data_IF_226115186760
#
_entry.id   IF_226115186760
#
_cell.length_a   1.000
_cell.length_b   1.000
_cell.length_c   1.000
_cell.angle_alpha   90.00
_cell.angle_beta   90.00
_cell.angle_gamma   90.00
#
_symmetry.space_group_name_H-M   'P 1'
#
loop_
_entity.id
_entity.type
_entity.pdbx_description
1 polymer ?
#
# COMPACT_ATOMS: atom_id res chain seq x y z
N UNK A 1 7.77 15.10 -41.27
CA UNK A 1 6.54 14.57 -41.04
C UNK A 1 6.07 13.56 -40.84
N UNK A 2 6.50 12.28 -41.07
CA UNK A 2 5.62 10.95 -40.43
C UNK A 2 6.61 10.31 -39.45
N UNK A 3 7.80 10.80 -39.02
CA UNK A 3 8.13 10.84 -37.36
C UNK A 3 7.35 11.93 -36.58
N UNK A 4 7.11 12.64 -36.59
CA UNK A 4 6.20 13.85 -35.62
C UNK A 4 4.40 13.11 -36.08
N UNK A 5 4.38 12.80 -36.98
CA UNK A 5 2.90 12.32 -36.66
C UNK A 5 2.61 10.58 -36.04
N UNK A 6 3.74 10.23 -35.94
CA UNK A 6 3.79 8.92 -35.00
C UNK A 6 3.88 9.39 -33.21
N UNK A 7 4.48 10.13 -33.25
CA UNK A 7 5.06 10.73 -31.73
C UNK A 7 3.31 11.16 -31.03
N UNK A 8 2.97 11.84 -32.00
CA UNK A 8 1.03 12.56 -31.58
C UNK A 8 0.34 11.65 -31.85
N UNK A 9 0.58 10.36 -32.55
CA UNK A 9 -0.42 9.02 -32.40
C UNK A 9 -0.05 8.41 -31.05
N UNK A 10 1.07 8.13 -30.98
CA UNK A 10 1.83 7.50 -29.47
C UNK A 10 0.80 8.16 -28.30
N UNK A 11 1.10 9.27 -28.14
CA UNK A 11 0.58 10.21 -26.95
C UNK A 11 -0.65 10.26 -26.74
N UNK A 12 -1.70 10.14 -28.30
CA UNK A 12 -3.42 10.03 -28.32
C UNK A 12 -3.57 8.39 -27.53
N UNK A 13 -2.66 7.38 -28.05
CA UNK A 13 -3.46 6.02 -28.06
C UNK A 13 -2.88 5.73 -26.11
N UNK A 14 -1.65 6.04 -25.79
CA UNK A 14 -1.35 6.89 -24.15
C UNK A 14 -2.31 7.08 -23.43
N UNK A 15 -2.62 8.70 -23.49
CA UNK A 15 -4.00 8.58 -23.15
C UNK A 15 -5.41 8.23 -22.84
N UNK A 16 -6.00 7.17 -24.21
CA UNK A 16 -6.83 6.39 -24.21
C UNK A 16 -6.62 5.40 -23.17
N UNK A 17 -5.35 4.77 -23.33
CA UNK A 17 -5.12 3.78 -22.40
C UNK A 17 -4.93 3.99 -20.96
N UNK A 18 -4.38 4.73 -20.60
CA UNK A 18 -4.24 4.69 -19.07
C UNK A 18 -5.50 4.86 -18.10
N UNK A 19 -6.46 5.45 -18.57
CA UNK A 19 -7.81 4.38 -17.37
C UNK A 19 -7.95 3.00 -18.02
N UNK A 20 -8.44 2.42 -18.96
CA UNK A 20 -9.08 1.21 -18.39
C UNK A 20 -7.49 0.29 -18.08
N UNK A 21 -6.56 0.96 -18.39
CA UNK A 21 -5.47 0.31 -17.82
C UNK A 21 -5.45 -0.06 -16.20
N UNK A 22 -5.24 1.22 -15.75
CA UNK A 22 -4.54 1.36 -14.04
C UNK A 22 -6.13 0.70 -13.62
N UNK A 23 -7.61 0.92 -14.12
CA UNK A 23 -8.62 0.46 -13.26
C UNK A 23 -8.30 -1.02 -13.49
N UNK A 24 -8.31 -1.79 -15.13
CA UNK A 24 -7.84 -3.07 -14.89
C UNK A 24 -7.00 -3.66 -14.21
N UNK A 25 -5.83 -2.76 -13.97
CA UNK A 25 -5.00 -3.17 -12.90
C UNK A 25 -5.65 -3.35 -11.56
N UNK A 26 -6.24 -2.04 -11.14
CA UNK A 26 -7.07 -2.21 -9.57
C UNK A 26 -7.63 -2.90 -9.67
N UNK A 27 -8.29 -3.36 -10.46
CA UNK A 27 -9.42 -4.18 -10.26
C UNK A 27 -8.95 -5.94 -10.15
N UNK A 28 -7.94 -5.93 -11.09
CA UNK A 28 -7.67 -7.65 -10.65
C UNK A 28 -6.60 -7.63 -9.31
N UNK A 29 -5.57 -6.58 -9.21
CA UNK A 29 -4.93 -6.52 -7.72
C UNK A 29 -6.22 -6.66 -6.10
N UNK A 30 -7.37 -5.91 -6.57
CA UNK A 30 -8.60 -5.81 -5.37
C UNK A 30 -9.32 -7.35 -5.03
N UNK A 31 -9.57 -7.67 -6.38
CA UNK A 31 -9.41 -9.58 -6.23
C UNK A 31 -8.47 -10.15 -6.01
N UNK A 32 -7.50 -10.19 -6.03
CA UNK A 32 -6.14 -11.10 -5.26
C UNK A 32 -6.28 -10.54 -4.06
N UNK A 33 -7.04 -9.45 -3.19
CA UNK A 33 -6.54 -9.39 -1.44
C UNK A 33 -8.66 -9.95 -0.80
N UNK A 34 -9.06 -10.42 -1.88
CA UNK A 34 -10.44 -11.36 -1.61
C UNK A 34 -10.08 -12.90 -1.47
N UNK A 35 -10.36 -13.64 -0.18
CA UNK A 35 -9.90 -14.74 0.31
C UNK A 35 -10.91 -16.05 -1.13
N UNK A 36 -11.98 -15.75 -1.19
CA UNK A 36 -12.62 -16.54 -2.55
C UNK A 36 -11.30 -16.10 -3.52
N UNK A 37 -10.89 -15.41 -3.91
CA UNK A 37 -10.03 -15.46 -5.36
C UNK A 37 -9.06 -16.40 -5.37
N UNK A 38 -8.43 -16.60 -3.74
CA UNK A 38 -7.47 -17.95 -4.35
C UNK A 38 -8.08 -19.26 -4.66
N UNK A 39 -9.08 -19.09 -4.68
CA UNK A 39 -9.88 -20.47 -5.12
C UNK A 39 -9.87 -20.79 -6.59
N UNK A 40 -9.71 -19.66 -7.75
CA UNK A 40 -9.60 -19.54 -8.76
C UNK A 40 -8.68 -20.34 -9.81
N UNK A 41 -9.04 -20.79 -10.44
CA UNK A 41 -7.46 -21.46 -11.67
C UNK A 41 -6.68 -21.17 -11.64
N UNK A 42 -5.41 -21.14 -11.58
CA UNK A 42 -4.13 -20.58 -11.83
C UNK A 42 -4.20 -19.75 -13.09
N UNK A 43 -4.63 -20.37 -14.26
CA UNK A 43 -4.84 -20.29 -14.99
C UNK A 43 -5.32 -18.92 -15.63
N UNK A 44 -6.60 -18.23 -14.85
CA UNK A 44 -7.36 -17.49 -15.01
C UNK A 44 -6.32 -15.89 -14.20
N UNK A 45 -6.33 -16.35 -13.38
CA UNK A 45 -4.64 -15.62 -12.41
C UNK A 45 -3.73 -14.76 -13.65
N UNK A 46 -3.18 -16.09 -14.10
CA UNK A 46 -2.12 -16.02 -15.23
C UNK A 46 -2.66 -14.94 -16.50
N UNK A 47 -3.88 -15.41 -16.95
CA UNK A 47 -4.21 -14.65 -18.19
C UNK A 47 -4.64 -12.92 -17.70
N UNK A 48 -4.97 -12.36 -16.28
CA UNK A 48 -5.13 -11.41 -16.02
C UNK A 48 -3.86 -10.58 -15.44
N UNK A 49 -2.79 -11.66 -15.61
CA UNK A 49 -1.63 -11.25 -15.43
C UNK A 49 -0.63 -10.90 -16.86
N UNK A 50 -0.76 -12.06 -17.70
CA UNK A 50 -0.60 -11.39 -19.33
C UNK A 50 -0.93 -10.23 -19.68
N UNK A 51 -2.49 -10.15 -19.30
CA UNK A 51 -3.18 -8.63 -20.11
C UNK A 51 -2.60 -7.69 -19.17
N UNK A 52 -2.31 -7.47 -17.72
CA UNK A 52 -1.57 -6.40 -16.93
C UNK A 52 -0.52 -6.09 -17.57
N UNK A 53 0.32 -7.65 -17.83
CA UNK A 53 1.76 -6.90 -18.74
C UNK A 53 1.57 -6.28 -20.02
N UNK A 54 1.13 -6.57 -20.82
CA UNK A 54 0.48 -6.20 -22.33
C UNK A 54 0.52 -4.63 -22.14
N UNK A 55 -1.00 -4.43 -21.41
CA UNK A 55 -1.59 -3.17 -21.27
C UNK A 55 -0.11 -1.88 -21.05
N UNK A 56 0.63 -2.82 -20.11
CA UNK A 56 1.76 -2.15 -19.37
C UNK A 56 3.10 -1.94 -20.10
N UNK A 57 2.91 -2.55 -21.26
CA UNK A 57 3.99 -2.72 -22.34
C UNK A 57 3.53 -1.71 -23.20
N UNK A 58 2.95 -1.73 -23.70
CA UNK A 58 1.49 -0.77 -24.68
C UNK A 58 1.98 0.34 -23.86
N UNK A 59 1.67 0.89 -22.93
CA UNK A 59 1.70 2.30 -21.83
C UNK A 59 3.17 2.84 -22.30
N UNK A 60 4.00 1.78 -21.68
CA UNK A 60 5.36 1.92 -21.88
C UNK A 60 6.44 2.13 -23.16
N UNK A 61 5.84 1.93 -24.08
CA UNK A 61 6.25 2.30 -25.28
C UNK A 61 5.87 3.65 -26.13
N UNK A 62 4.26 3.33 -26.10
CA UNK A 62 3.46 4.96 -25.99
C UNK A 62 4.26 6.37 -25.25
N UNK A 63 4.17 5.54 -23.95
CA UNK A 63 5.09 6.90 -23.40
C UNK A 63 6.60 7.38 -23.75
N UNK A 64 7.13 6.67 -23.58
CA UNK A 64 8.88 6.54 -24.01
C UNK A 64 9.16 6.42 -25.45
N UNK A 65 8.78 6.09 -26.05
CA UNK A 65 9.07 6.47 -27.55
C UNK A 65 9.23 7.69 -28.11
N UNK A 66 7.87 8.70 -28.01
CA UNK A 66 8.25 9.68 -27.83
C UNK A 66 8.86 11.08 -27.62
N UNK A 67 9.39 10.62 -26.34
CA UNK A 67 10.19 11.28 -25.64
C UNK A 67 11.72 10.98 -25.85
N UNK A 68 12.22 10.00 -26.96
CA UNK A 68 13.47 9.76 -27.55
C UNK A 68 13.40 10.05 -28.77
N UNK A 69 11.93 9.68 -29.52
CA UNK A 69 12.11 10.59 -30.75
C UNK A 69 11.84 12.08 -31.21
N UNK A 70 11.05 12.82 -29.69
CA UNK A 70 11.37 13.95 -30.13
C UNK A 70 12.46 14.69 -29.20
N UNK A 71 13.56 13.93 -28.76
CA UNK A 71 14.87 14.51 -28.12
C UNK A 71 13.92 15.52 -26.50
N UNK A 72 13.16 15.00 -26.27
CA UNK A 72 12.35 15.78 -24.77
C UNK A 72 13.94 16.04 -23.96
N UNK A 73 13.74 16.97 -23.26
CA UNK A 73 14.38 16.91 -21.66
C UNK A 73 13.59 16.18 -20.78
N UNK A 74 13.32 15.10 -20.91
CA UNK A 74 12.21 14.71 -19.38
C UNK A 74 13.48 14.03 -18.40
N UNK A 75 12.80 14.52 -17.47
CA UNK A 75 13.78 14.04 -15.96
C UNK A 75 13.56 12.65 -15.62
N UNK A 76 14.49 11.72 -16.21
CA UNK A 76 14.49 9.73 -16.12
C UNK A 76 15.22 9.64 -14.58
N UNK A 77 14.22 8.89 -14.41
CA UNK A 77 14.91 8.36 -12.51
C UNK A 77 15.94 7.41 -12.91
N UNK A 78 17.25 7.75 -13.21
CA UNK A 78 18.01 7.29 -13.56
C UNK A 78 18.75 6.03 -11.85
N UNK A 79 18.15 6.35 -11.00
CA UNK A 79 18.60 5.66 -9.80
C UNK A 79 17.00 4.35 -9.97
N UNK A 80 16.38 4.31 -10.15
CA UNK A 80 15.37 3.47 -10.66
C UNK A 80 15.97 2.38 -11.63
N UNK A 81 16.39 2.64 -12.99
CA UNK A 81 17.01 1.97 -13.61
C UNK A 81 18.54 1.58 -13.32
N UNK A 82 19.45 2.21 -12.41
CA UNK A 82 20.07 1.27 -11.49
C UNK A 82 20.15 0.41 -10.49
N UNK A 83 18.53 0.37 -10.02
CA UNK A 83 18.54 -0.71 -8.80
C UNK A 83 18.04 -1.55 -9.81
N UNK A 84 17.26 -1.97 -10.91
CA UNK A 84 16.63 -2.42 -12.03
C UNK A 84 18.10 -3.74 -12.30
N UNK A 85 19.24 -2.94 -12.65
CA UNK A 85 20.54 -3.40 -12.97
C UNK A 85 20.90 -4.08 -11.62
N UNK A 86 20.81 -3.96 -10.47
CA UNK A 86 21.60 -4.28 -9.72
C UNK A 86 20.51 -5.76 -9.17
N UNK A 87 19.15 -5.42 -9.18
CA UNK A 87 17.97 -6.82 -9.27
C UNK A 87 19.01 -7.79 -10.25
N UNK A 88 19.04 -7.28 -11.47
CA UNK A 88 19.81 -8.03 -12.56
C UNK A 88 20.99 -9.07 -12.20
N UNK A 89 21.67 -8.07 -12.20
CA UNK A 89 23.20 -8.33 -11.39
C UNK A 89 22.77 -9.86 -9.79
N UNK A 90 22.20 -9.41 -9.23
CA UNK A 90 21.99 -10.33 -7.75
C UNK A 90 21.16 -11.63 -8.05
N UNK A 91 20.27 -11.50 -9.37
CA UNK A 91 19.52 -12.42 -10.32
C UNK A 91 20.58 -13.24 -10.95
N UNK A 92 21.62 -12.98 -11.22
CA UNK A 92 22.58 -13.88 -12.17
C UNK A 92 23.71 -14.03 -11.41
N UNK A 93 23.85 -13.74 -10.14
CA UNK A 93 24.66 -14.01 -9.32
C UNK A 93 24.06 -15.57 -8.56
N UNK A 94 22.99 -15.70 -7.93
CA UNK A 94 22.28 -16.40 -7.41
C UNK A 94 21.09 -17.20 -8.65
N UNK A 95 21.66 -17.17 -9.58
CA UNK A 95 20.75 -18.10 -11.15
C UNK A 95 20.55 -19.56 -10.47
N UNK A 96 20.99 -20.36 -9.55
CA UNK A 96 20.91 -21.56 -9.19
C UNK A 96 19.15 -21.37 -8.74
N UNK A 97 18.72 -20.26 -7.56
CA UNK A 97 18.03 -20.16 -6.80
C UNK A 97 16.57 -19.38 -7.70
N UNK A 98 15.60 -20.13 -7.52
CA UNK A 98 14.25 -19.07 -8.35
C UNK A 98 14.95 -18.30 -9.25
N UNK A 99 15.45 -18.52 -10.54
CA UNK A 99 16.02 -17.66 -11.42
C UNK A 99 14.52 -16.79 -12.44
N UNK A 100 13.95 -17.57 -12.63
CA UNK A 100 11.84 -17.86 -13.44
C UNK A 100 11.69 -16.89 -12.53
N UNK A 101 11.70 -16.85 -11.20
CA UNK A 101 10.48 -16.05 -10.48
C UNK A 101 11.29 -14.73 -10.56
N UNK A 102 12.67 -14.65 -10.03
CA UNK A 102 13.08 -13.23 -10.03
C UNK A 102 13.33 -12.57 -11.60
N UNK A 103 13.05 -13.14 -12.75
CA UNK A 103 12.98 -12.75 -14.03
C UNK A 103 11.31 -12.00 -14.20
N UNK A 104 10.14 -12.55 -13.66
CA UNK A 104 9.26 -12.40 -13.21
C UNK A 104 9.08 -10.87 -12.55
N UNK A 105 9.67 -11.09 -11.63
CA UNK A 105 9.42 -9.98 -10.36
C UNK A 105 10.05 -8.69 -10.60
N UNK A 106 11.84 -8.77 -11.48
CA UNK A 106 12.22 -7.65 -12.12
C UNK A 106 10.79 -6.98 -13.74
N UNK A 107 10.31 -7.96 -14.00
CA UNK A 107 9.30 -7.34 -15.47
C UNK A 107 8.25 -6.64 -14.45
N UNK A 108 7.46 -6.96 -13.15
CA UNK A 108 6.57 -6.25 -12.66
C UNK A 108 7.20 -4.94 -11.84
N UNK A 109 8.62 -4.79 -11.35
CA UNK A 109 9.37 -3.71 -10.60
C UNK A 109 9.38 -2.45 -11.74
N UNK A 110 10.15 -2.83 -13.10
CA UNK A 110 9.56 -2.17 -14.39
C UNK A 110 8.23 -1.98 -14.80
N UNK A 111 6.80 -2.42 -14.28
CA UNK A 111 5.71 -1.97 -14.44
C UNK A 111 5.80 -1.30 -13.43
N UNK A 112 5.95 -1.03 -12.26
CA UNK A 112 5.50 -0.37 -11.21
C UNK A 112 6.62 1.18 -11.66
N UNK A 113 7.73 1.13 -11.90
CA UNK A 113 8.98 2.05 -12.31
C UNK A 113 8.17 3.30 -13.55
N UNK A 114 8.25 2.14 -14.72
CA UNK A 114 8.11 2.50 -15.61
C UNK A 114 6.95 2.91 -16.99
N UNK A 115 6.17 2.26 -15.84
CA UNK A 115 4.32 2.00 -16.25
C UNK A 115 3.87 2.85 -15.14
N UNK A 116 3.21 2.75 -14.04
CA UNK A 116 2.02 3.09 -13.02
C UNK A 116 2.80 4.32 -12.04
N UNK A 117 4.35 4.29 -12.06
CA UNK A 117 5.00 5.88 -11.41
C UNK A 117 4.44 6.98 -12.61
N UNK A 118 4.82 6.59 -13.89
CA UNK A 118 4.76 7.41 -14.94
C UNK A 118 3.43 8.03 -15.25
N UNK A 119 2.23 7.03 -15.30
CA UNK A 119 0.66 7.06 -14.85
C UNK A 119 0.63 8.26 -14.16
N UNK A 120 1.13 7.97 -12.80
CA UNK A 120 1.28 9.10 -11.94
C UNK A 120 2.02 10.44 -12.09
N UNK A 121 3.10 10.33 -12.91
CA UNK A 121 3.39 11.57 -13.46
C UNK A 121 2.97 12.48 -14.50
N UNK A 122 2.22 11.89 -14.94
CA UNK A 122 1.13 12.50 -15.68
C UNK A 122 0.35 13.52 -15.27
N UNK A 123 -0.27 13.07 -13.79
CA UNK A 123 -0.92 14.37 -13.44
C UNK A 123 -2.65 14.08 -14.11
N UNK A 124 -2.94 12.95 -15.06
CA UNK A 124 -3.90 13.12 -15.31
C UNK A 124 -5.23 13.26 -14.82
N UNK A 125 -6.31 14.08 -13.91
CA UNK A 125 -7.36 13.95 -13.06
C UNK A 125 -8.12 13.09 -13.46
N UNK A 126 -8.31 12.88 -15.02
CA UNK A 126 -9.55 11.75 -15.00
C UNK A 126 -9.02 10.26 -14.58
N UNK A 127 -7.99 10.41 -14.75
CA UNK A 127 -7.21 8.87 -14.49
C UNK A 127 -7.03 8.99 -12.98
N UNK A 128 -6.83 9.79 -12.25
CA UNK A 128 -6.92 9.68 -10.60
C UNK A 128 -8.68 9.63 -10.22
N UNK A 129 -9.23 10.43 -10.76
CA UNK A 129 -10.85 10.32 -10.64
C UNK A 129 -11.33 8.77 -10.89
N UNK A 130 -10.98 8.28 -11.80
CA UNK A 130 -11.67 6.89 -12.30
C UNK A 130 -10.87 5.75 -11.09
N UNK A 131 -9.53 5.64 -10.74
CA UNK A 131 -9.19 5.15 -9.73
C UNK A 131 -9.31 5.40 -8.52
N UNK A 132 -9.81 6.42 -7.94
CA UNK A 132 -10.59 6.87 -6.67
C UNK A 132 -11.62 6.31 -6.75
N UNK A 133 -12.41 6.60 -8.01
CA UNK A 133 -13.67 6.03 -7.64
C UNK A 133 -13.99 4.68 -7.63
N UNK A 134 -13.55 3.43 -8.48
CA UNK A 134 -13.43 2.18 -8.57
C UNK A 134 -12.60 1.93 -7.18
N UNK A 135 -11.84 2.45 -6.62
CA UNK A 135 -11.36 2.33 -5.64
C UNK A 135 -12.35 2.44 -4.23
N UNK A 136 -12.87 3.56 -4.11
CA UNK A 136 -13.75 3.77 -2.66
C UNK A 136 -15.17 2.82 -3.12
N UNK A 137 -16.10 2.45 -4.44
CA UNK A 137 -17.05 1.88 -4.46
C UNK A 137 -16.81 0.29 -3.99
N UNK A 138 -15.96 -0.58 -5.08
CA UNK A 138 -15.52 -1.33 -4.90
C UNK A 138 -14.67 -1.73 -3.32
N UNK A 139 -14.10 -1.28 -2.64
CA UNK A 139 -13.67 -1.31 -1.70
C UNK A 139 -14.70 -1.24 -0.27
N UNK A 140 -15.33 -0.27 -0.80
CA UNK A 140 -16.63 0.10 0.64
C UNK A 140 -17.15 -1.02 0.47
N UNK A 141 -17.95 -1.77 -0.74
CA UNK A 141 -18.93 -3.08 -0.43
C UNK A 141 -18.12 -4.32 -0.20
N UNK A 142 -16.74 -4.26 -0.53
CA UNK A 142 -16.50 -5.54 0.09
C UNK A 142 -15.68 -5.30 1.80
N UNK A 143 -15.88 -4.20 2.24
CA UNK A 143 -16.11 -3.66 3.60
C UNK A 143 -17.15 -3.92 4.38
N UNK A 144 -18.39 -3.14 3.63
CA UNK A 144 -19.37 -3.76 4.20
C UNK A 144 -20.10 -5.18 4.11
N UNK A 145 -19.63 -5.73 3.19
CA UNK A 145 -19.90 -7.47 3.03
C UNK A 145 -18.49 -8.08 4.38
N UNK A 146 -17.80 -7.24 4.72
CA UNK A 146 -17.08 -8.02 5.86
C UNK A 146 -17.90 -7.73 7.41
N UNK A 147 -18.56 -6.54 7.57
CA UNK A 147 -18.62 -6.16 8.33
C UNK A 147 -20.46 -6.97 9.05
N UNK A 148 -20.95 -7.09 7.77
CA UNK A 148 -21.74 -7.95 7.69
C UNK A 148 -21.70 -9.42 8.15
N UNK A 149 -20.99 -10.33 7.77
CA UNK A 149 -20.10 -11.10 8.49
C UNK A 149 -19.99 -11.02 9.54
N UNK A 150 -19.36 -10.00 10.05
CA UNK A 150 -18.92 -9.89 11.36
C UNK A 150 -20.75 -9.61 12.92
N UNK A 151 -21.67 -9.16 12.25
CA UNK A 151 -22.51 -9.06 12.91
C UNK A 151 -23.43 -10.40 12.60
N UNK A 152 -23.61 -10.96 11.40
CA UNK A 152 -24.22 -12.18 11.40
C UNK A 152 -23.90 -13.54 11.91
N UNK A 153 -22.40 -12.98 12.80
CA UNK A 153 -21.47 -14.63 13.59
C UNK A 153 -20.75 -15.37 12.32
N UNK A 154 -20.84 -15.02 10.93
CA UNK A 154 -20.79 -16.07 10.03
C UNK A 154 -19.29 -15.96 10.12
N UNK A 155 -18.22 -17.09 9.50
CA UNK A 155 -17.29 -17.72 10.12
C UNK A 155 -17.10 -18.76 9.45
N UNK A 156 -15.97 -18.94 8.39
CA UNK A 156 -15.55 -20.17 7.75
C UNK A 156 -14.15 -20.03 7.06
N UNK A 157 -13.67 -20.97 7.52
CA UNK A 157 -12.60 -21.68 7.25
C UNK A 157 -11.89 -22.89 6.17
N UNK A 158 -11.18 -22.39 5.46
CA UNK A 158 -10.77 -24.19 4.16
C UNK A 158 -9.27 -23.92 4.02
N UNK A 159 -8.38 -25.66 4.46
CA UNK A 159 -7.65 -24.98 3.54
C UNK A 159 -7.32 -24.92 2.46
N UNK A 160 -6.53 -24.06 1.90
CA UNK A 160 -6.24 -23.57 0.08
C UNK A 160 -4.30 -23.66 0.21
N UNK A 161 -3.82 -24.24 -0.67
CA UNK A 161 -2.73 -24.47 -0.58
C UNK A 161 -1.90 -23.13 -0.70
N UNK A 162 -2.43 -22.08 -1.51
CA UNK A 162 -1.84 -21.03 -2.02
C UNK A 162 -2.00 -19.83 -0.81
N UNK A 163 -2.49 -20.32 0.14
CA UNK A 163 -2.53 -19.54 1.73
C UNK A 163 -1.71 -19.68 2.64
N UNK A 164 -1.10 -19.15 3.28
CA UNK A 164 -0.25 -19.94 4.66
C UNK A 164 -1.18 -20.41 5.83
N UNK A 165 -2.04 -18.99 6.12
CA UNK A 165 -3.55 -19.46 7.10
C UNK A 165 -4.81 -20.00 5.93
N UNK A 166 -4.30 -20.42 4.96
CA UNK A 166 -6.10 -20.92 4.33
C UNK A 166 -6.88 -20.19 4.21
N UNK A 167 -7.74 -20.44 3.49
CA UNK A 167 -9.06 -19.27 3.23
C UNK A 167 -9.34 -18.53 4.94
N UNK A 168 -9.74 -17.67 4.82
CA UNK A 168 -10.40 -17.46 5.71
C UNK A 168 -11.74 -16.33 5.71
N UNK A 169 -12.64 -16.48 6.21
CA UNK A 169 -13.60 -15.22 5.79
C UNK A 169 -14.94 -15.38 7.08
N UNK A 170 -15.02 -13.93 7.52
CA UNK A 170 -15.42 -13.60 8.49
C UNK A 170 -14.32 -13.06 9.95
N UNK A 171 -14.73 -13.64 10.84
CA UNK A 171 -14.17 -13.18 12.39
C UNK A 171 -13.19 -14.47 12.82
N UNK A 172 -11.72 -14.02 12.87
CA UNK A 172 -11.20 -15.13 13.37
C UNK A 172 -9.78 -14.99 14.04
N UNK A 173 -9.59 -15.39 15.14
CA UNK A 173 -8.40 -15.04 16.24
C UNK A 173 -8.53 -13.71 16.93
N UNK A 174 -9.88 -13.26 17.24
CA UNK A 174 -10.61 -12.02 17.55
C UNK A 174 -10.02 -11.03 16.73
N UNK A 175 -10.59 -11.45 15.03
CA UNK A 175 -9.42 -10.28 13.94
C UNK A 175 -11.32 -10.17 12.93
N UNK A 176 -11.30 -9.30 13.12
CA UNK A 176 -12.41 -9.20 11.27
C UNK A 176 -11.21 -9.47 10.29
N UNK A 177 -10.81 -10.87 9.53
CA UNK A 177 -10.46 -10.78 8.53
C UNK A 177 -11.46 -10.36 7.31
N UNK A 178 -12.90 -10.45 7.75
CA UNK A 178 -14.30 -10.36 6.52
C UNK A 178 -13.98 -11.51 5.39
N UNK A 179 -14.17 -10.49 4.16
CA UNK A 179 -14.08 -11.43 2.88
C UNK A 179 -12.31 -11.19 2.45
N UNK A 180 -11.63 -10.56 3.26
CA UNK A 180 -9.89 -10.40 2.83
C UNK A 180 -8.99 -11.25 3.40
N UNK A 181 -8.10 -11.64 2.40
CA UNK A 181 -6.80 -13.01 2.76
C UNK A 181 -6.22 -12.85 3.80
N UNK A 182 -5.93 -10.94 4.61
CA UNK A 182 -5.02 -10.79 5.43
C UNK A 182 -6.00 -9.24 6.15
N UNK A 183 -6.23 -9.09 7.03
CA UNK A 183 -6.69 -8.04 7.91
C UNK A 183 -5.56 -6.47 7.86
N UNK A 184 -4.81 -6.81 7.70
CA UNK A 184 -3.40 -5.88 7.90
C UNK A 184 -3.28 -4.69 6.47
N UNK A 185 -3.37 -5.73 5.31
CA UNK A 185 -3.10 -5.11 4.12
C UNK A 185 -5.12 -4.60 4.17
N UNK A 186 -5.33 -5.47 4.43
CA UNK A 186 -6.98 -4.33 4.34
C UNK A 186 -7.02 -3.22 4.53
N UNK A 187 -6.40 -3.14 6.21
CA UNK A 187 -6.37 -1.56 7.18
C UNK A 187 -5.65 -0.94 6.34
N UNK A 188 -4.37 -1.11 5.60
CA UNK A 188 -4.01 -0.06 5.06
C UNK A 188 -4.60 0.48 3.81
N UNK A 189 -5.37 -0.55 3.00
CA UNK A 189 -6.29 0.28 2.45
C UNK A 189 -7.09 0.71 2.67
N UNK A 190 -8.30 0.37 4.03
CA UNK A 190 -8.83 1.14 4.48
C UNK A 190 -8.79 2.50 5.02
N UNK A 191 -7.22 2.63 5.50
CA UNK A 191 -6.74 3.93 5.71
C UNK A 191 -6.42 4.85 4.14
N UNK A 192 -6.28 4.36 3.57
CA UNK A 192 -6.11 5.03 1.82
C UNK A 192 -7.75 5.38 1.56
N UNK A 193 -8.68 4.45 1.65
CA UNK A 193 -10.40 5.00 1.19
C UNK A 193 -10.72 6.46 1.87
N UNK A 194 -10.28 5.84 3.63
CA UNK A 194 -10.92 7.69 4.04
C UNK A 194 -9.77 9.13 3.97
N UNK A 195 -8.26 8.53 3.30
CA UNK A 195 -7.69 10.46 2.87
C UNK A 195 -8.52 10.31 1.51
N UNK A 196 -8.91 9.34 0.55
CA UNK A 196 -9.80 10.01 -0.49
C UNK A 196 -10.94 10.27 0.05
N UNK A 197 -11.71 9.52 0.91
CA UNK A 197 -13.49 10.11 1.27
C UNK A 197 -12.72 11.59 1.60
N UNK A 198 -12.00 11.73 2.67
CA UNK A 198 -11.68 13.19 3.24
C UNK A 198 -11.37 13.90 1.48
N UNK A 199 -10.99 13.56 0.85
CA UNK A 199 -10.70 14.96 -0.16
C UNK A 199 -12.08 14.93 -1.12
N UNK A 200 -12.71 13.76 -1.00
CA UNK A 200 -13.88 14.25 -1.94
C UNK A 200 -14.83 14.83 -0.98
N UNK A 201 -15.09 14.54 0.46
CA UNK A 201 -15.29 15.37 1.33
C UNK A 201 -15.01 17.05 1.17
N UNK A 202 -13.79 17.75 1.29
CA UNK A 202 -13.54 18.84 1.48
C UNK A 202 -13.47 19.61 -0.27
N UNK A 203 -13.87 18.69 -1.00
CA UNK A 203 -13.99 19.30 -2.32
C UNK A 203 -15.58 18.66 -3.15
N UNK A 204 -16.36 18.66 -2.64
CA UNK A 204 -17.75 18.71 -2.88
C UNK A 204 -18.77 19.55 -2.38
N UNK A 205 -19.56 20.20 -3.19
CA UNK A 205 -20.11 21.06 -3.12
C UNK A 205 -21.60 21.00 -2.89
N UNK A 206 -22.14 19.19 -3.24
CA UNK A 206 -22.85 18.73 -2.78
C UNK A 206 -22.94 18.07 -1.34
N UNK A 207 -24.17 18.25 -0.22
CA UNK A 207 -24.55 17.86 1.19
C UNK A 207 -24.29 16.40 0.65
N UNK A 208 -25.66 15.92 -0.15
CA UNK A 208 -25.38 14.35 -0.21
C UNK A 208 -24.23 13.74 0.14
N UNK A 209 -23.31 14.29 -1.17
CA UNK A 209 -22.38 13.61 -1.43
C UNK A 209 -20.94 13.88 -0.28
N UNK A 210 -20.99 15.12 0.45
CA UNK A 210 -20.46 14.57 2.07
C UNK A 210 -21.04 14.48 2.88
N UNK A 211 -22.46 13.40 3.05
CA UNK A 211 -23.12 12.66 3.84
C UNK A 211 -22.22 11.20 3.38
N UNK A 212 -22.26 10.76 2.43
CA UNK A 212 -21.59 9.54 1.57
C UNK A 212 -20.49 9.71 1.98
N UNK A 213 -19.54 10.89 1.88
CA UNK A 213 -18.00 10.44 2.47
C UNK A 213 -17.99 9.96 3.96
N UNK A 214 -18.77 10.53 4.64
CA UNK A 214 -19.00 10.56 5.90
C UNK A 214 -19.35 8.91 6.39
N UNK A 215 -20.10 8.61 6.02
CA UNK A 215 -20.47 7.00 6.24
C UNK A 215 -19.60 6.16 5.58
N UNK A 216 -18.55 6.22 4.17
CA UNK A 216 -17.60 6.01 3.79
C UNK A 216 -16.17 5.98 4.96
N UNK A 217 -16.08 6.89 5.48
CA UNK A 217 -14.96 6.97 6.39
C UNK A 217 -15.26 6.39 7.86
N UNK A 218 -16.90 6.49 7.93
CA UNK A 218 -17.13 5.70 9.07
C UNK A 218 -17.11 4.44 9.45
N UNK A 219 -17.35 3.42 7.61
CA UNK A 219 -16.95 2.45 7.59
C UNK A 219 -15.91 1.51 7.42
N UNK A 220 -15.08 2.66 6.78
CA UNK A 220 -13.58 2.11 6.65
C UNK A 220 -13.09 2.23 8.22
N UNK A 221 -13.58 3.36 9.48
CA UNK A 221 -12.76 3.29 10.44
C UNK A 221 -13.42 1.83 11.44
N UNK A 222 -14.25 1.66 11.25
CA UNK A 222 -14.90 0.39 11.56
C UNK A 222 -13.95 -0.80 11.62
N UNK A 223 -13.70 -1.03 10.24
CA UNK A 223 -13.06 -2.18 9.53
C UNK A 223 -11.73 -2.04 10.65
N UNK A 224 -11.24 -1.23 10.19
CA UNK A 224 -9.93 -0.63 11.01
C UNK A 224 -10.02 -0.98 12.25
N UNK A 225 -10.74 -0.80 12.90
CA UNK A 225 -10.86 -1.17 14.65
C UNK A 225 -10.70 -2.34 14.79
N UNK A 226 -12.12 -3.01 14.29
CA UNK A 226 -12.28 -4.83 14.16
C UNK A 226 -11.15 -5.59 13.32
N UNK A 227 -10.47 -5.07 12.87
CA UNK A 227 -9.14 -5.96 12.25
C UNK A 227 -8.05 -6.58 12.89
N UNK A 228 -7.94 -5.79 14.22
CA UNK A 228 -7.05 -6.41 15.14
C UNK A 228 -5.46 -5.71 14.29
N UNK A 229 -5.74 -5.08 13.63
CA UNK A 229 -4.27 -4.91 12.98
C UNK A 229 -3.50 -3.70 13.67
N UNK A 230 -2.36 -4.37 14.71
CA UNK A 230 -1.41 -2.88 14.97
C UNK A 230 -0.24 -1.95 14.02
N UNK A 231 -0.73 -2.83 12.60
CA UNK A 231 -0.12 -1.83 12.12
C UNK A 231 -0.74 -0.28 11.37
N UNK A 232 -2.23 -1.23 11.33
CA UNK A 232 -3.14 -0.17 11.00
C UNK A 232 -3.65 0.38 11.94
N UNK A 233 -3.32 0.59 13.26
CA UNK A 233 -3.55 1.39 14.26
C UNK A 233 -2.05 2.37 14.41
N UNK A 234 -1.38 1.99 13.87
CA UNK A 234 0.20 3.13 13.82
C UNK A 234 0.33 4.02 13.28
N UNK A 235 -0.72 3.20 11.31
CA UNK A 235 -0.84 4.43 10.64
C UNK A 235 -1.94 5.06 10.49
N UNK A 236 -2.95 4.99 11.05
CA UNK A 236 -4.19 5.57 11.39
C UNK A 236 -3.85 7.16 11.89
N UNK A 237 -2.76 6.75 13.44
CA UNK A 237 -2.40 8.16 14.33
C UNK A 237 -1.43 8.20 13.55
N UNK A 238 -0.19 7.98 12.87
CA UNK A 238 0.67 8.41 11.89
C UNK A 238 0.24 9.43 10.83
N UNK A 239 -1.14 8.90 10.17
CA UNK A 239 -1.86 9.73 9.38
C UNK A 239 -2.56 10.93 9.83
N UNK A 240 -3.03 10.80 11.04
CA UNK A 240 -3.85 12.10 11.65
C UNK A 240 -2.66 12.89 12.56
N UNK A 241 -1.84 12.44 12.65
CA UNK A 241 -0.58 13.62 13.16
C UNK A 241 -0.34 14.10 12.11
N UNK A 242 0.11 13.66 10.80
CA UNK A 242 0.42 14.18 9.64
C UNK A 242 -0.34 15.22 8.97
N UNK A 243 -1.50 14.74 8.78
CA UNK A 243 -2.51 15.67 8.65
C UNK A 243 -2.95 16.90 9.10
N UNK A 244 -3.16 16.55 10.31
CA UNK A 244 -3.63 17.69 10.92
C UNK A 244 -2.28 19.07 11.87
N UNK A 245 -1.16 18.18 11.84
CA UNK A 245 0.02 19.07 11.71
C UNK A 245 0.00 20.15 10.27
N UNK A 246 0.04 19.29 8.91
CA UNK A 246 0.14 20.26 7.93
C UNK A 246 -1.24 21.10 7.97
N UNK A 247 -2.16 20.40 8.28
CA UNK A 247 -3.60 21.58 8.42
C UNK A 247 -3.17 22.45 9.13
N UNK A 248 -2.70 22.56 10.59
CA UNK A 248 -2.68 23.53 11.30
C UNK A 248 -1.60 24.72 10.90
N UNK A 249 -0.79 23.96 10.32
CA UNK A 249 0.17 24.56 9.73
C UNK A 249 -0.26 25.51 8.56
N UNK A 250 -0.73 25.23 7.77
CA UNK A 250 -1.60 25.81 6.90
C UNK A 250 -2.41 26.98 7.56
N UNK A 251 -3.09 26.79 8.36
CA UNK A 251 -3.97 27.66 9.09
C UNK A 251 -3.04 29.28 9.71
N UNK A 252 -1.89 28.85 10.52
CA UNK A 252 -1.24 29.80 10.60
C UNK A 252 -0.22 30.41 9.40
N UNK A 253 -0.47 30.05 8.39
CA UNK A 253 0.07 30.50 7.29
C UNK A 253 0.42 32.59 7.64
N UNK A 254 -0.49 33.32 7.98
CA UNK A 254 -1.14 34.56 8.56
C UNK A 254 -0.65 34.84 9.55
N UNK A 255 -0.14 34.36 10.54
CA UNK A 255 0.22 34.71 12.19
C UNK A 255 1.70 35.21 11.80
N UNK A 256 1.70 35.98 13.01
CA UNK A 256 2.78 36.72 13.62
C UNK A 256 3.77 36.16 14.28
N UNK A 257 3.41 34.96 14.71
CA UNK A 257 3.92 34.06 15.74
C UNK A 257 5.33 33.27 14.55
N UNK A 258 6.62 33.35 15.85
CA UNK A 258 7.71 32.51 15.04
C UNK A 258 7.82 31.24 14.47
N UNK A 259 8.76 30.91 13.38
CA UNK A 259 8.26 29.34 12.92
C UNK A 259 8.14 28.68 14.22
N UNK A 260 9.33 28.37 14.89
CA UNK A 260 9.57 27.86 15.93
C UNK A 260 8.42 27.60 17.18
N UNK A 261 7.62 28.75 17.64
CA UNK A 261 6.12 28.48 17.95
C UNK A 261 4.97 28.06 16.86
N UNK A 262 5.00 28.44 15.80
CA UNK A 262 4.05 27.54 14.86
C UNK A 262 4.00 26.00 14.73
N UNK A 263 5.47 25.60 14.95
CA UNK A 263 5.66 24.13 15.20
C UNK A 263 5.29 23.75 15.96
N UNK A 264 5.90 24.36 16.98
CA UNK A 264 5.78 23.38 18.54
C UNK A 264 3.74 23.39 18.82
N UNK A 265 3.09 24.41 18.03
CA UNK A 265 2.05 24.69 18.25
C UNK A 265 1.34 23.63 17.67
N UNK A 266 1.79 23.53 16.30
CA UNK A 266 1.01 22.05 15.42
C UNK A 266 1.43 20.47 15.63
N UNK A 267 2.67 20.55 16.78
CA UNK A 267 3.13 19.08 16.71
C UNK A 267 1.82 18.86 17.94
N UNK A 268 1.78 19.94 19.38
CA UNK A 268 0.90 19.68 20.47
C UNK A 268 -0.74 19.11 19.99
N UNK A 269 -1.10 20.03 19.00
CA UNK A 269 -2.07 20.19 18.62
C UNK A 269 -2.40 18.51 17.55
N UNK A 270 -2.08 18.04 16.73
CA UNK A 270 -1.64 16.75 16.39
C UNK A 270 -1.40 15.23 16.74
N UNK A 271 -0.23 15.93 18.49
CA UNK A 271 -0.56 14.68 18.92
C UNK A 271 -1.60 14.78 20.06
N UNK A 272 -2.53 15.35 20.69
CA UNK A 272 -3.53 15.68 20.94
C UNK A 272 -4.87 15.05 20.45
N UNK A 273 -4.96 15.79 18.96
CA UNK A 273 -5.66 14.54 17.92
C UNK A 273 -5.30 13.59 17.93
N UNK A 274 -4.14 12.96 17.31
CA UNK A 274 -3.72 11.22 17.14
C UNK A 274 -4.47 10.62 18.60
N UNK A 275 -4.22 10.78 19.45
CA UNK A 275 -5.05 10.52 20.72
C UNK A 275 -6.26 10.65 20.92
N UNK A 276 -6.74 11.72 20.72
CA UNK A 276 -8.32 11.56 20.41
C UNK A 276 -8.86 10.18 19.01
N UNK A 277 -8.30 10.37 17.99
CA UNK A 277 -8.32 9.34 17.36
C UNK A 277 -7.90 7.76 17.23
N UNK A 278 -7.11 7.90 18.20
CA UNK A 278 -6.71 6.77 18.86
C UNK A 278 -8.14 6.02 19.85
N UNK A 279 -8.24 7.21 20.54
CA UNK A 279 -9.68 6.96 21.92
C UNK A 279 -10.74 6.74 20.85
N UNK A 280 -11.03 7.49 20.12
CA UNK A 280 -12.77 6.81 19.09
C UNK A 280 -12.10 5.37 18.19
N UNK A 281 -11.06 5.13 18.32
CA UNK A 281 -10.91 3.57 17.49
C UNK A 281 -11.32 2.56 18.58
N UNK A 282 -10.92 2.83 19.79
CA UNK A 282 -10.82 1.71 21.13
C UNK A 282 -12.48 2.17 21.50
N UNK A 283 -13.46 3.45 21.19
CA UNK A 283 -14.88 3.08 21.44
C UNK A 283 -15.27 2.87 20.71
N UNK A 284 -15.19 3.06 19.08
CA UNK A 284 -16.00 2.35 18.36
C UNK A 284 -15.73 0.49 18.24
N UNK A 285 -14.26 0.03 18.28
CA UNK A 285 -14.21 -0.97 18.99
C UNK A 285 -15.20 -1.66 19.68
N UNK A 286 -14.83 -1.34 21.12
CA UNK A 286 -15.78 -1.32 22.25
C UNK A 286 -17.30 -1.25 22.10
N UNK A 287 -17.85 -0.85 21.33
CA UNK A 287 -19.32 -0.44 20.99
C UNK A 287 -20.07 -1.81 20.06
N UNK A 288 -18.93 -1.68 18.76
CA UNK A 288 -19.38 -3.07 17.88
C UNK A 288 -19.31 -4.47 18.77
N UNK A 289 -18.60 -4.57 19.46
CA UNK A 289 -18.34 -6.18 20.60
C UNK A 289 -20.03 -5.85 21.78
N UNK A 290 -20.11 -4.87 21.86
CA UNK A 290 -21.20 -5.01 22.74
C UNK A 290 -22.63 -5.15 22.35
N UNK A 291 -22.67 -4.16 20.73
CA UNK A 291 -23.48 -4.65 20.05
C UNK A 291 -23.70 -5.89 19.48
N UNK A 292 -22.87 -6.88 19.47
CA UNK A 292 -22.77 -7.84 18.47
C UNK A 292 -22.91 -8.87 19.75
N UNK A 293 -22.72 -8.64 21.57
CA UNK A 293 -22.93 -9.32 22.11
C UNK A 293 -23.81 -9.24 22.49
N UNK A 294 -24.72 -8.42 22.29
CA UNK A 294 -26.26 -8.43 23.14
C UNK A 294 -27.48 -8.54 21.79
N UNK A 295 -27.21 -9.11 20.89
CA UNK A 295 -27.80 -9.65 19.76
C UNK A 295 -27.66 -10.96 19.69
N UNK A 296 -29.24 -11.71 20.36
CA UNK A 296 -28.90 -13.28 19.94
C UNK A 296 -29.18 -13.94 18.58
N UNK A 297 -28.31 -13.95 17.85
CA UNK A 297 -28.63 -14.36 16.61
C UNK A 297 -28.67 -15.91 16.37
N UNK A 298 -29.27 -16.73 16.29
CA UNK A 298 -29.25 -17.77 16.02
C UNK A 298 -28.24 -17.72 14.71
N UNK A 299 -27.17 -18.55 14.54
CA UNK A 299 -26.50 -18.74 13.40
C UNK A 299 -27.15 -19.76 12.22
N UNK A 300 -26.85 -19.38 10.95
CA UNK A 300 -28.06 -20.26 9.85
C UNK A 300 -27.21 -21.22 9.92
N UNK A 301 -28.15 -22.37 9.73
CA UNK A 301 -27.74 -23.89 9.81
C UNK A 301 -27.11 -24.27 8.90
N UNK A 302 -26.85 -23.73 7.87
CA UNK A 302 -25.96 -23.75 6.63
C UNK A 302 -24.55 -24.46 6.71
N UNK A 303 -24.05 -24.27 7.84
CA UNK A 303 -22.07 -24.47 7.97
C UNK A 303 -22.08 -25.47 8.78
N UNK A 304 -22.58 -26.60 9.53
CA UNK A 304 -21.85 -27.48 10.33
C UNK A 304 -20.27 -28.11 10.02
N UNK A 305 -19.21 -27.25 10.48
CA UNK A 305 -17.92 -27.91 10.96
C UNK A 305 -17.67 -27.93 12.03
N UNK A 306 -17.22 -28.53 13.07
CA UNK A 306 -17.01 -29.10 14.33
C UNK A 306 -16.07 -27.50 15.12
N UNK A 307 -14.95 -27.09 14.22
CA UNK A 307 -14.35 -25.63 14.27
C UNK A 307 -15.82 -24.04 14.53
N UNK A 308 -16.85 -24.49 13.83
CA UNK A 308 -17.66 -23.47 13.48
C UNK A 308 -19.14 -23.21 15.04
N UNK A 309 -18.88 -24.53 15.41
CA UNK A 309 -20.24 -24.76 16.71
C UNK A 309 -19.03 -24.17 17.81
N UNK A 310 -18.09 -23.79 17.72
CA UNK A 310 -17.15 -23.39 19.19
C UNK A 310 -17.37 -22.29 18.91
N UNK A 311 -17.76 -21.42 17.83
CA UNK A 311 -17.47 -19.70 17.82
C UNK A 311 -19.28 -19.57 17.66
N UNK A 312 -20.20 -20.32 17.57
CA UNK A 312 -21.64 -19.80 17.90
C UNK A 312 -21.93 -19.42 19.67
N UNK A 313 -20.87 -19.94 20.35
CA UNK A 313 -22.03 -19.83 21.83
C UNK A 313 -20.51 -19.03 22.70
N UNK A 314 -19.61 -18.70 22.31
CA UNK A 314 -18.21 -17.70 22.70
C UNK A 314 -18.69 -16.30 22.70
N UNK A 315 -18.30 -15.72 24.01
CA UNK A 315 -18.59 -13.74 23.78
C UNK A 315 -17.47 -13.65 22.81
N UNK A 316 -18.02 -12.61 22.04
CA UNK A 316 -16.48 -12.20 20.89
C UNK A 316 -16.22 -11.15 21.42
N UNK A 317 -14.53 -11.16 21.41
CA UNK A 317 -14.04 -10.34 21.92
C UNK A 317 -12.70 -9.98 21.09
N UNK A 318 -11.86 -9.11 20.98
CA UNK A 318 -10.91 -8.66 20.43
C UNK A 318 -9.52 -8.68 21.05
N UNK A 319 -9.15 -9.04 22.02
CA UNK A 319 -7.94 -9.86 23.07
C UNK A 319 -7.49 -11.17 22.01
N UNK A 320 -5.89 -10.50 21.34
CA UNK A 320 -5.45 -11.06 20.41
C UNK A 320 -5.19 -12.54 21.46
N UNK A 321 -5.72 -14.33 20.55
CA UNK A 321 -5.28 -15.04 21.24
C UNK A 321 -4.09 -15.55 20.24
N UNK A 322 -3.31 -14.66 19.23
CA UNK A 322 -2.37 -15.23 18.14
C UNK A 322 -1.06 -15.00 19.26
N UNK A 323 -0.89 -13.91 20.24
CA UNK A 323 -0.24 -13.10 20.99
C UNK A 323 0.00 -13.56 22.16
N UNK A 324 -1.17 -13.69 22.75
CA UNK A 324 -1.35 -14.37 24.80
C UNK A 324 -0.13 -15.23 24.82
N UNK A 325 0.61 -14.78 25.72
CA UNK A 325 1.57 -16.00 26.72
C UNK A 325 3.07 -15.82 25.99
N UNK A 326 2.79 -15.22 24.62
CA UNK A 326 4.41 -15.27 24.06
C UNK A 326 5.27 -13.84 24.53
N UNK A 327 6.41 -14.27 24.67
CA UNK A 327 7.33 -13.28 25.42
C UNK A 327 7.77 -12.04 24.03
N UNK A 328 7.45 -12.97 22.70
CA UNK A 328 7.88 -12.02 21.76
C UNK A 328 6.71 -10.88 21.33
N UNK A 329 6.80 -9.92 21.67
CA UNK A 329 5.71 -9.00 21.05
C UNK A 329 5.66 -8.75 19.93
N UNK A 330 6.82 -8.81 19.45
CA UNK A 330 6.68 -8.54 17.51
C UNK A 330 6.18 -9.76 17.05
N UNK A 331 5.62 -10.11 17.73
CA UNK A 331 4.90 -11.78 16.55
C UNK A 331 6.30 -12.38 15.79
N UNK A 332 7.59 -12.54 16.26
CA UNK A 332 8.64 -13.05 15.29
C UNK A 332 9.48 -12.15 14.22
N UNK A 333 8.49 -11.12 14.22
CA UNK A 333 9.53 -10.18 13.28
C UNK A 333 10.71 -9.94 13.43
N UNK A 334 11.27 -9.73 14.76
CA UNK A 334 13.19 -9.53 15.64
C UNK A 334 13.45 -10.59 14.88
N UNK A 335 13.23 -11.65 14.84
CA UNK A 335 13.52 -13.51 14.70
C UNK A 335 14.08 -13.24 13.12
N UNK A 336 13.17 -12.77 12.00
CA UNK A 336 12.65 -12.39 10.50
C UNK A 336 14.21 -11.50 9.74
N UNK A 337 14.15 -10.48 10.93
CA UNK A 337 14.53 -9.45 10.81
C UNK A 337 16.16 -9.79 10.81
N UNK A 338 16.68 -10.69 12.00
CA UNK A 338 17.94 -10.96 11.97
C UNK A 338 18.25 -11.84 10.94
N UNK A 339 17.34 -12.77 10.77
CA UNK A 339 17.43 -13.53 10.13
C UNK A 339 18.07 -13.76 8.57
N UNK A 340 17.39 -11.95 8.03
CA UNK A 340 17.57 -11.32 6.75
C UNK A 340 18.93 -10.66 6.98
N UNK A 341 19.43 -9.93 8.23
CA UNK A 341 20.58 -9.41 7.90
C UNK A 341 21.49 -10.98 8.23
N UNK A 342 21.50 -12.27 8.45
CA UNK A 342 22.19 -13.24 8.66
C UNK A 342 22.26 -13.79 6.20
N UNK A 343 21.16 -13.37 6.01
CA UNK A 343 21.45 -13.54 4.92
C UNK A 343 22.29 -12.60 3.92
N UNK A 344 21.74 -11.26 4.11
CA UNK A 344 22.52 -10.32 3.45
C UNK A 344 24.47 -11.01 3.94
N UNK A 345 24.58 -10.94 5.10
CA UNK A 345 26.09 -11.45 5.34
C UNK A 345 26.69 -12.87 4.29
N UNK A 346 25.74 -13.10 3.82
CA UNK A 346 26.43 -14.00 2.83
C UNK A 346 26.67 -13.84 1.32
N UNK A 347 26.22 -12.55 1.04
CA UNK A 347 26.53 -11.46 -0.10
C UNK A 347 26.49 -10.41 0.15
N UNK A 348 27.35 -9.49 0.90
CA UNK A 348 26.77 -8.30 1.39
C UNK A 348 26.80 -7.19 0.51
N UNK A 349 27.64 -7.78 -0.46
CA UNK A 349 27.14 -6.29 -1.97
C UNK A 349 25.69 -6.39 -2.51
N UNK A 350 25.68 -7.44 -3.28
CA UNK A 350 24.22 -8.31 -3.87
C UNK A 350 23.40 -8.79 -3.40
N UNK A 351 23.86 -9.20 -2.21
CA UNK A 351 22.19 -10.30 -1.41
C UNK A 351 22.00 -11.75 -2.05
N UNK A 352 21.03 -12.26 -1.86
CA UNK A 352 21.01 -13.36 -1.96
C UNK A 352 19.57 -13.60 -3.18
N UNK A 353 18.99 -12.71 -3.56
CA UNK A 353 17.90 -12.41 -4.72
C UNK A 353 16.48 -12.68 -4.49
N UNK A 354 15.54 -12.26 -4.91
CA UNK A 354 14.18 -11.18 -4.15
C UNK A 354 13.63 -12.90 -3.86
N UNK A 355 13.47 -13.93 -4.79
CA UNK A 355 12.95 -14.91 -4.63
C UNK A 355 13.80 -16.15 -4.47
N UNK A 356 15.22 -16.50 -5.02
CA UNK A 356 16.04 -17.13 -3.93
C UNK A 356 16.21 -16.66 -2.55
N UNK A 357 15.95 -15.88 -1.70
CA UNK A 357 16.07 -15.83 -0.35
C UNK A 357 16.02 -17.28 1.15
N UNK A 358 14.83 -17.65 0.26
CA UNK A 358 14.59 -18.86 1.25
C UNK A 358 15.35 -19.81 1.33
N UNK A 359 15.34 -20.41 -0.09
CA UNK A 359 15.84 -21.60 -0.35
C UNK A 359 17.66 -21.59 -0.24
N UNK A 360 17.94 -20.32 -0.63
CA UNK A 360 19.31 -20.09 0.03
C UNK A 360 19.30 -20.24 1.40
N UNK A 361 18.61 -19.67 2.17
CA UNK A 361 18.26 -19.58 3.75
C UNK A 361 17.88 -21.22 3.97
N UNK A 362 17.29 -21.89 3.38
CA UNK A 362 17.16 -23.71 4.04
C UNK A 362 18.26 -24.26 3.53
N UNK A 363 19.21 -23.69 2.43
CA UNK A 363 20.85 -24.67 2.06
C UNK A 363 21.54 -24.43 2.98
N UNK A 364 21.50 -22.88 3.43
CA UNK A 364 23.43 -22.49 3.73
C UNK A 364 22.96 -21.57 5.17
N UNK A 365 21.51 -21.52 5.82
CA UNK A 365 21.53 -21.19 7.30
C UNK A 365 20.28 -22.08 7.35
N UNK A 366 20.04 -23.24 7.86
CA UNK A 366 18.60 -23.44 8.26
C UNK A 366 18.01 -23.66 9.68
N UNK A 367 19.29 -23.16 10.09
CA UNK A 367 19.22 -22.59 11.90
C UNK A 367 18.22 -21.26 11.57
N UNK A 368 18.41 -20.67 11.12
CA UNK A 368 17.35 -18.89 10.87
C UNK A 368 15.75 -19.28 10.69
N UNK A 369 15.40 -18.44 11.47
CA UNK A 369 14.12 -18.05 11.37
C UNK A 369 13.05 -18.55 9.69
N UNK A 370 13.83 -17.69 9.16
CA UNK A 370 13.17 -17.48 7.64
C UNK A 370 13.33 -18.80 6.86
N UNK A 371 14.62 -19.54 7.17
CA UNK A 371 14.46 -20.97 6.52
C UNK A 371 13.64 -22.18 7.37
N UNK A 372 13.39 -22.17 8.71
CA UNK A 372 12.50 -22.86 9.07
C UNK A 372 10.41 -22.27 8.94
N UNK A 373 10.43 -20.82 8.58
CA UNK A 373 8.76 -20.68 8.55
C UNK A 373 8.44 -20.17 6.89
N UNK A 374 9.76 -20.12 5.87
CA UNK A 374 9.50 -19.73 4.98
C UNK A 374 8.82 -18.47 4.15
N UNK A 375 8.62 -17.34 5.93
CA UNK A 375 8.23 -15.96 5.47
C UNK A 375 9.50 -15.00 5.23
N UNK A 376 8.65 -14.04 4.37
CA UNK A 376 9.14 -12.68 3.93
C UNK A 376 9.78 -12.32 5.84
N UNK A 377 10.91 -10.77 5.93
CA UNK A 377 11.13 -10.61 6.69
C UNK A 377 10.15 -9.51 7.09
N UNK A 378 9.07 -9.31 6.44
CA UNK A 378 7.58 -8.57 7.15
C UNK A 378 8.11 -6.77 7.16
N UNK A 379 9.10 -6.53 6.25
CA UNK A 379 9.47 -5.08 6.29
C UNK A 379 10.52 -5.01 4.40
N UNK A 380 10.21 -3.76 4.21
CA UNK A 380 10.69 -3.64 2.67
C UNK A 380 12.08 -3.32 2.98
N UNK A 381 12.52 -2.79 3.65
CA UNK A 381 13.71 -2.85 4.29
C UNK A 381 14.47 -3.87 4.51
N UNK A 382 14.21 -5.08 5.66
CA UNK A 382 14.87 -5.63 5.51
C UNK A 382 14.79 -7.04 4.11
N UNK A 383 13.77 -6.97 4.17
CA UNK A 383 13.78 -7.75 2.65
C UNK A 383 14.70 -7.37 1.39
N UNK A 384 14.61 -5.83 0.95
CA UNK A 384 16.00 -5.47 0.07
C UNK A 384 17.38 -5.44 0.57
N UNK A 385 17.30 -5.66 1.60
CA UNK A 385 18.66 -5.95 2.48
C UNK A 385 18.87 -7.20 2.15
N UNK A 386 18.63 -8.10 2.80
CA UNK A 386 18.80 -9.73 2.41
C UNK A 386 18.45 -9.96 0.56
N UNK A 387 17.76 -8.92 -0.11
CA UNK A 387 17.59 -9.44 -1.59
C UNK A 387 18.99 -9.06 -2.02
N UNK A 388 19.31 -7.64 -1.85
CA UNK A 388 19.83 -6.91 -2.82
C UNK A 388 21.46 -6.52 -2.52
N UNK A 389 21.30 -6.83 -1.28
CA UNK A 389 22.51 -6.56 -0.24
C UNK A 389 22.74 -5.17 -0.11
N UNK A 390 23.94 -4.54 0.25
CA UNK A 390 24.01 -2.88 0.51
C UNK A 390 23.63 -2.38 -0.75
N UNK A 391 24.05 -2.41 -1.68
CA UNK A 391 23.94 -1.87 -3.44
C UNK A 391 22.78 -1.59 -3.62
N UNK A 392 21.91 -2.46 -3.86
CA UNK A 392 20.33 -2.27 -3.81
C UNK A 392 19.42 -1.76 -3.16
N UNK A 393 20.02 -1.80 -1.60
CA UNK A 393 19.68 -0.77 -0.65
C UNK A 393 19.55 0.88 -0.47
N UNK A 394 21.28 0.33 -1.02
CA UNK A 394 21.41 2.28 -0.68
C UNK A 394 21.42 2.84 -1.82
N UNK A 395 20.87 2.33 -3.24
CA UNK A 395 20.57 2.86 -4.44
C UNK A 395 19.05 3.19 -4.66
N UNK A 396 18.30 1.89 -3.86
CA UNK A 396 17.01 2.12 -3.68
C UNK A 396 16.62 3.31 -2.51
N UNK A 397 17.12 3.93 -1.59
CA UNK A 397 17.10 4.62 -0.17
C UNK A 397 17.41 5.88 -0.64
N UNK A 398 18.58 5.71 -1.59
CA UNK A 398 18.73 7.49 -2.60
C UNK A 398 17.51 7.89 -3.35
N UNK A 399 16.89 6.87 -3.80
CA UNK A 399 15.83 7.43 -5.27
C UNK A 399 15.06 7.65 -3.61
N UNK A 400 14.08 7.05 -2.76
CA UNK A 400 12.81 7.19 -2.23
C UNK A 400 13.41 8.68 -1.51
N UNK A 401 14.70 8.20 -0.63
CA UNK A 401 14.70 9.70 0.60
C UNK A 401 14.64 11.04 -0.25
N UNK A 402 15.54 11.20 -1.72
CA UNK A 402 15.32 12.06 -2.36
C UNK A 402 13.96 12.62 -2.74
N UNK A 403 12.89 11.79 -3.24
CA UNK A 403 11.48 12.13 -3.38
C UNK A 403 10.80 12.68 -2.17
N UNK A 404 11.20 11.79 -0.87
CA UNK A 404 10.68 12.70 0.55
C UNK A 404 11.01 13.57 0.55
N UNK A 405 12.03 14.36 0.57
CA UNK A 405 12.98 15.41 1.05
C UNK A 405 12.32 16.80 -0.11
N UNK A 406 11.95 16.53 -1.57
CA UNK A 406 11.82 17.35 -2.29
C UNK A 406 10.14 17.89 -1.79
N UNK A 407 9.36 16.59 -1.30
CA UNK A 407 7.86 16.32 -1.09
C UNK A 407 8.02 17.04 0.28
N UNK A 408 9.06 16.88 1.39
CA UNK A 408 8.97 17.53 2.60
C UNK A 408 9.09 19.08 2.51
N UNK A 409 10.07 19.94 1.37
CA UNK A 409 9.91 21.20 1.36
C UNK A 409 9.24 21.85 1.00
N UNK A 410 8.65 21.24 -0.31
CA UNK A 410 6.91 21.83 -0.72
C UNK A 410 5.77 21.43 0.39
N UNK A 411 5.77 20.68 1.14
CA UNK A 411 4.83 20.73 2.29
C UNK A 411 5.04 22.12 3.18
N UNK A 412 5.91 22.36 3.22
CA UNK A 412 6.05 23.82 4.41
C UNK A 412 5.90 24.67 3.63
N UNK A 413 5.63 25.06 2.52
CA UNK A 413 5.46 25.92 1.50
C UNK A 413 4.26 26.12 0.88
N UNK A 414 3.43 26.39 2.12
CA UNK A 414 1.67 26.45 1.86
C UNK A 414 1.25 27.61 0.80
N UNK A 415 2.15 28.06 -0.36
CA UNK A 415 1.65 29.14 -1.22
C UNK A 415 1.33 28.20 -2.81
N UNK A 416 1.55 26.59 -1.92
CA UNK A 416 1.29 25.73 -3.48
C UNK A 416 -0.36 25.52 -3.76
N UNK A 417 -0.70 25.90 -5.09
CA UNK A 417 -2.15 25.06 -4.87
C UNK A 417 -2.51 24.00 -4.98
N UNK A 418 -3.52 24.72 -4.41
CA UNK A 418 -4.57 23.22 -4.20
C UNK A 418 -3.44 22.46 -2.86
N UNK A 419 -3.02 22.88 -1.99
CA UNK A 419 -2.19 22.81 -0.80
C UNK A 419 -2.79 21.38 -0.06
N UNK A 420 -4.35 21.08 0.12
CA UNK A 420 -4.32 20.30 0.98
C UNK A 420 -4.68 19.07 0.08
N UNK A 421 -5.19 18.92 -1.19
CA UNK A 421 -4.39 17.62 -2.12
C UNK A 421 -3.34 17.15 -2.23
N UNK A 422 -2.21 18.09 -1.77
CA UNK A 422 -0.64 17.42 -1.58
C UNK A 422 -0.58 16.96 -0.58
N UNK A 423 -1.14 17.73 0.86
CA UNK A 423 -1.04 16.91 1.85
C UNK A 423 -1.48 15.41 1.97
N UNK A 424 -3.06 15.47 1.36
CA UNK A 424 -4.04 14.08 1.24
C UNK A 424 -2.72 12.86 0.65
N UNK A 425 -2.23 13.73 -0.33
CA UNK A 425 -1.18 12.83 -1.70
C UNK A 425 -0.35 12.34 -0.88
N UNK A 426 0.21 13.12 -0.19
CA UNK A 426 1.42 12.24 0.49
C UNK A 426 1.05 11.42 2.40
N UNK A 427 -0.11 12.15 2.61
CA UNK A 427 -0.53 11.34 3.76
C UNK A 427 -0.97 9.74 2.83
N UNK A 428 -1.30 9.46 2.23
CA UNK A 428 -1.39 8.28 1.01
C UNK A 428 0.09 7.09 1.01
N UNK A 429 0.84 8.30 0.51
CA UNK A 429 2.38 7.58 0.40
C UNK A 429 3.07 7.61 1.66
N UNK A 430 2.58 8.01 2.88
CA UNK A 430 3.42 7.81 4.51
C UNK A 430 2.73 6.47 4.63
N UNK A 431 1.05 6.15 4.91
CA UNK A 431 0.52 5.09 5.28
C UNK A 431 1.34 4.15 4.25
N UNK A 432 1.17 3.90 3.08
CA UNK A 432 1.78 2.58 2.70
C UNK A 432 3.31 2.62 3.17
N UNK A 433 4.17 3.53 3.21
CA UNK A 433 5.52 3.20 3.52
C UNK A 433 5.72 2.84 4.71
N UNK A 434 4.85 3.47 5.98
CA UNK A 434 4.67 2.80 7.49
C UNK A 434 3.88 1.15 7.33
N UNK A 435 3.05 0.90 6.05
CA UNK A 435 3.01 -0.45 6.03
C UNK A 435 4.05 -1.04 5.75
N UNK A 436 4.74 -0.70 4.56
CA UNK A 436 6.00 -1.49 3.97
C UNK A 436 7.26 -1.78 5.19
N UNK A 437 7.12 -0.82 6.37
CA UNK A 437 7.93 -0.84 7.13
C UNK A 437 8.10 -2.48 8.14
N UNK A 438 6.35 -2.48 8.03
CA UNK A 438 5.52 -3.51 9.51
C UNK A 438 5.36 -4.81 8.74
N UNK A 439 5.06 -4.38 7.26
CA UNK A 439 4.77 -5.58 6.03
C UNK A 439 5.26 -5.61 5.06
N UNK A 440 5.78 -6.33 3.87
CA UNK A 440 6.51 -6.37 2.63
C UNK A 440 5.62 -5.56 1.68
N UNK A 441 5.40 -4.16 1.26
CA UNK A 441 4.49 -3.80 0.41
C UNK A 441 5.41 -2.49 -0.82
N UNK A 442 5.86 -1.59 -0.39
CA UNK A 442 6.52 -1.00 -0.81
C UNK A 442 6.90 -0.94 -2.56
N UNK A 443 7.88 -2.01 -2.49
CA UNK A 443 8.84 -2.62 -3.58
C UNK A 443 8.99 -4.47 -3.08
N UNK A 444 9.51 -4.86 -4.44
CA UNK A 444 9.68 -6.41 -4.15
C UNK A 444 8.75 -7.15 -4.13
N UNK A 445 7.47 -6.76 -4.54
CA UNK A 445 6.25 -7.32 -4.30
C UNK A 445 5.02 -7.26 -5.31
N UNK A 446 4.18 -7.20 -5.98
CA UNK A 446 2.73 -7.30 -6.49
C UNK A 446 1.58 -7.06 -5.69
N UNK A 447 1.75 -6.03 -4.38
CA UNK A 447 0.74 -5.95 -4.10
C UNK A 447 -0.49 -4.67 -4.73
N UNK A 448 -1.83 -4.59 -4.09
CA UNK A 448 -2.95 -3.57 -4.35
C UNK A 448 -1.67 -2.00 -4.16
N UNK A 449 -1.18 -2.17 -2.65
CA UNK A 449 -0.59 -0.96 -2.08
C UNK A 449 0.64 -0.48 -2.91
N UNK A 450 1.00 -1.42 -3.36
CA UNK A 450 2.43 -0.80 -4.11
C UNK A 450 2.13 -0.27 -5.54
N UNK A 451 0.94 -0.98 -5.91
CA UNK A 451 0.50 0.30 -7.03
C UNK A 451 0.20 1.62 -6.74
N UNK A 452 -0.85 2.11 -5.24
CA UNK A 452 -1.52 2.90 -5.28
C UNK A 452 0.16 4.16 -4.55
N UNK A 453 1.02 3.11 -3.91
CA UNK A 453 2.20 3.42 -3.95
C UNK A 453 2.75 4.55 -5.07
N UNK A 454 3.34 3.56 -6.31
CA UNK A 454 3.85 4.05 -7.41
C UNK A 454 3.00 5.13 -8.13
N UNK A 455 1.76 4.89 -7.86
CA UNK A 455 0.93 5.98 -8.65
C UNK A 455 0.58 7.41 -7.88
N UNK A 456 0.30 7.12 -6.61
CA UNK A 456 1.00 8.40 -5.90
C UNK A 456 2.20 8.89 -5.78
N UNK A 457 3.23 8.28 -5.30
CA UNK A 457 4.50 9.39 -5.76
C UNK A 457 4.85 9.72 -7.21
N UNK A 458 4.25 8.97 -8.44
CA UNK A 458 4.30 9.99 -8.96
C UNK A 458 3.55 11.27 -9.18
N UNK A 459 2.55 11.13 -8.88
CA UNK A 459 1.67 12.54 -8.65
C UNK A 459 2.50 13.55 -8.17
N UNK A 460 3.17 13.00 -6.54
CA UNK A 460 3.60 13.69 -5.98
C UNK A 460 4.99 14.33 -6.68
N UNK A 461 5.70 13.49 -7.42
CA UNK A 461 7.05 14.05 -8.36
C UNK A 461 6.42 14.90 -9.27
N UNK A 462 5.44 14.81 -10.01
CA UNK A 462 5.10 16.11 -11.08
C UNK A 462 4.72 17.08 -10.59
N UNK A 463 4.23 17.26 -9.06
CA UNK A 463 3.96 18.71 -8.32
C UNK A 463 5.09 19.10 -8.08
N UNK A 464 6.33 18.11 -7.57
CA UNK A 464 7.85 18.76 -7.30
C UNK A 464 8.48 18.97 -8.06
N UNK A 465 8.68 18.48 -9.52
CA UNK A 465 9.05 18.96 -10.79
C UNK A 465 8.13 20.20 -10.89
N UNK A 466 6.93 20.42 -11.23
CA UNK A 466 6.37 22.00 -11.94
C UNK A 466 6.67 22.87 -11.13
N UNK A 467 6.60 22.72 -9.32
CA UNK A 467 7.32 23.98 -8.53
C UNK A 467 8.52 23.94 -8.50
N UNK A 468 9.71 23.56 -8.48
CA UNK A 468 10.81 24.15 -8.84
C UNK A 468 10.95 24.67 -10.54
N UNK A 469 10.33 24.38 -11.44
CA UNK A 469 10.54 24.96 -12.61
C UNK A 469 10.03 26.48 -13.01
N UNK A 470 8.80 26.48 -11.56
CA UNK A 470 8.46 27.93 -11.42
C UNK A 470 9.48 28.62 -10.71
N UNK A 471 10.59 28.24 -9.74
CA UNK A 471 10.96 29.13 -9.00
C UNK A 471 12.31 29.58 -9.99
N UNK A 472 12.49 28.15 -10.93
CA UNK A 472 13.80 28.80 -11.52
C UNK A 472 13.39 30.20 -12.63
N UNK A 473 12.32 29.79 -13.09
CA UNK A 473 11.43 30.74 -13.96
C UNK A 473 11.97 31.68 -13.49
N UNK A 474 10.95 32.27 -12.30
CA UNK A 474 11.00 33.77 -11.97
C UNK A 474 12.74 33.95 -11.05
N UNK A 475 13.64 33.44 -11.56
CA UNK A 475 15.22 33.50 -10.80
C UNK A 475 16.06 33.95 -12.02
N UNK A 476 15.00 34.02 -13.55
CA UNK A 476 15.84 34.56 -14.97
C UNK A 476 14.91 35.76 -14.85
#
# INVERSE_FOLDING_TARGET
>A
MMIINLSQQMQKIEKRIAIPYIVFFELVLICRMVSIYSTLPTKIDSLFTLIIMLLSGVYFICHFLPIFIEKRQKRIEYWLIAFIGILFLTTLINHTYAFSENIKLIIWQCIFFFSVYEVGRSNDKSVFKAFEYVLLIVWTALVIVGLYLFFARISFAKPVDSLYYGMRIGFFENRLYGIFVDPNYASTISLVCILVAVRNFINANNRWLKIVCVVVIFLQFSYVALSGSRSGVIQLIAMAIFGIFFTNWLFQKNTSKTVIKKVVQSVLVSFCCGAIVFGGLQLVEKGYIVAVNSVNIEAPKVLENKENELLKNKKVTTERTDVEGKEDISNSRFALWKSAIDLMKLNPIFGTSPKGFVDIAKDKLPQTHIAKTAQTPHSFFFYLLAATGISGTIVFLIFLLSKMFNSAKLLFNVRIKDYMDFVLDNQIVLVILISGLLITEVILTRRFATVIFWLYLGKIQYRTDMENDLIRGNEQ
#
